data_IF_512666112858
#
_entry.id   IF_512666112858
#
_cell.length_a   1.000
_cell.length_b   1.000
_cell.length_c   1.000
_cell.angle_alpha   90.00
_cell.angle_beta   90.00
_cell.angle_gamma   90.00
#
_symmetry.space_group_name_H-M   'P 1'
#
loop_
_entity.id
_entity.type
_entity.pdbx_description
1 polymer ?
#
# COMPACT_ATOMS: atom_id res chain seq x y z
N UNK A 1 -20.78 29.98 59.26
CA UNK A 1 -19.43 29.75 58.67
C UNK A 1 -19.40 28.69 58.04
N UNK A 2 -18.65 28.52 56.97
CA UNK A 2 -18.54 27.32 56.23
C UNK A 2 -16.89 26.80 56.28
N UNK A 3 -16.64 25.64 56.55
CA UNK A 3 -15.54 25.02 56.94
C UNK A 3 -14.55 25.17 55.48
N UNK A 4 -14.14 25.85 54.82
CA UNK A 4 -13.18 26.02 53.78
C UNK A 4 -12.11 25.54 54.37
N UNK A 5 -11.29 24.42 53.68
CA UNK A 5 -10.14 23.77 53.29
C UNK A 5 -9.22 24.98 52.74
N UNK A 6 -7.79 24.77 53.38
CA UNK A 6 -6.98 25.74 52.84
C UNK A 6 -6.48 24.78 51.52
N UNK A 7 -5.62 25.82 50.44
CA UNK A 7 -5.64 25.22 49.11
C UNK A 7 -4.51 24.09 49.21
N UNK A 8 -4.33 22.94 48.63
CA UNK A 8 -3.45 21.88 48.32
C UNK A 8 -4.09 20.60 48.98
N UNK A 9 -5.05 20.66 50.04
CA UNK A 9 -5.46 19.12 50.48
C UNK A 9 -6.50 18.81 50.13
N UNK A 10 -6.78 17.41 49.76
CA UNK A 10 -8.08 17.26 49.15
C UNK A 10 -8.98 16.90 50.49
N UNK A 11 -9.99 18.04 50.54
CA UNK A 11 -11.30 17.71 51.25
C UNK A 11 -12.12 17.06 51.02
N UNK A 12 -12.37 15.47 51.86
CA UNK A 12 -12.99 14.86 52.04
C UNK A 12 -14.94 15.20 52.43
N UNK A 13 -15.87 15.81 51.76
CA UNK A 13 -16.76 15.99 51.84
C UNK A 13 -17.79 14.85 51.68
N UNK A 14 -18.64 14.64 52.41
CA UNK A 14 -19.78 13.48 52.02
C UNK A 14 -19.81 13.74 50.32
N UNK A 15 -20.31 14.51 49.79
CA UNK A 15 -20.60 14.98 48.36
C UNK A 15 -19.17 14.23 47.36
N UNK A 16 -17.67 14.27 47.74
CA UNK A 16 -16.83 14.36 46.76
C UNK A 16 -16.38 12.51 47.19
N UNK A 17 -16.91 11.88 48.54
CA UNK A 17 -17.33 10.63 48.80
C UNK A 17 -18.12 9.68 47.69
N UNK A 18 -19.34 10.23 47.43
CA UNK A 18 -20.13 10.10 46.50
C UNK A 18 -19.84 9.82 45.04
N UNK A 19 -19.16 10.88 44.86
CA UNK A 19 -18.47 11.28 43.22
C UNK A 19 -17.46 9.96 43.08
N UNK A 20 -16.77 9.75 43.94
CA UNK A 20 -15.39 8.81 44.04
C UNK A 20 -16.30 7.22 43.62
N UNK A 21 -16.95 6.72 45.00
CA UNK A 21 -18.05 5.65 44.92
C UNK A 21 -19.00 5.29 43.38
N UNK A 22 -19.49 5.99 42.90
CA UNK A 22 -19.64 6.31 41.33
C UNK A 22 -18.68 6.14 40.15
N UNK A 23 -17.26 6.44 40.58
CA UNK A 23 -16.69 6.39 39.39
C UNK A 23 -16.18 5.11 39.22
N UNK A 24 -15.87 4.52 40.82
CA UNK A 24 -15.32 3.12 41.18
C UNK A 24 -16.21 2.19 40.18
N UNK A 25 -17.85 2.28 40.47
CA UNK A 25 -19.12 1.65 39.96
C UNK A 25 -18.80 1.56 38.42
N UNK A 26 -18.84 2.46 37.65
CA UNK A 26 -18.61 3.43 36.46
C UNK A 26 -17.72 1.99 35.79
N UNK A 27 -16.39 2.15 36.63
CA UNK A 27 -15.10 1.08 35.99
C UNK A 27 -15.51 -0.21 36.40
N UNK A 28 -15.82 -0.48 37.39
CA UNK A 28 -16.22 -2.01 37.63
C UNK A 28 -17.37 -2.65 36.65
N UNK A 29 -18.20 -1.93 35.85
CA UNK A 29 -19.49 -2.06 35.20
C UNK A 29 -18.47 -2.65 33.46
N UNK A 30 -17.68 -1.41 33.38
CA UNK A 30 -17.22 -1.50 32.14
C UNK A 30 -16.06 -3.12 31.64
N UNK A 31 -15.34 -3.33 33.39
CA UNK A 31 -14.80 -4.33 33.38
C UNK A 31 -15.69 -5.59 33.15
N UNK A 32 -16.77 -5.37 33.88
CA UNK A 32 -17.63 -6.52 33.68
C UNK A 32 -18.30 -6.78 32.24
N UNK A 33 -18.22 -5.71 31.54
CA UNK A 33 -18.35 -6.11 30.19
C UNK A 33 -17.38 -6.68 29.28
N UNK A 34 -16.33 -6.13 29.49
CA UNK A 34 -14.96 -7.39 29.00
C UNK A 34 -14.96 -8.44 29.41
N UNK A 35 -15.23 -8.97 30.66
CA UNK A 35 -14.80 -10.04 31.26
C UNK A 35 -16.32 -11.10 30.24
N UNK A 36 -17.18 -10.30 29.47
CA UNK A 36 -17.98 -11.37 29.16
C UNK A 36 -18.23 -11.98 27.25
N UNK A 37 -17.26 -11.12 26.84
CA UNK A 37 -16.36 -11.36 25.34
C UNK A 37 -16.11 -12.87 25.38
N UNK A 38 -16.21 -13.75 24.87
CA UNK A 38 -16.02 -14.96 24.47
C UNK A 38 -15.01 -14.54 23.71
N UNK A 39 -13.24 -14.70 23.69
CA UNK A 39 -12.51 -14.83 22.21
C UNK A 39 -12.66 -16.44 21.92
N UNK A 40 -13.42 -16.81 20.73
CA UNK A 40 -13.66 -18.25 20.31
C UNK A 40 -12.65 -18.06 19.20
N UNK A 41 -11.42 -18.66 18.94
CA UNK A 41 -10.28 -18.86 18.44
C UNK A 41 -10.47 -19.89 18.09
N UNK A 42 -11.19 -19.68 16.47
CA UNK A 42 -11.74 -20.93 15.49
C UNK A 42 -10.85 -21.48 14.59
N UNK A 43 -9.78 -22.35 15.39
CA UNK A 43 -9.62 -23.51 14.66
C UNK A 43 -10.03 -24.47 13.38
N UNK A 44 -9.98 -24.01 12.04
CA UNK A 44 -10.61 -24.79 11.00
C UNK A 44 -10.04 -25.96 11.17
N UNK A 45 -10.10 -27.27 11.83
CA UNK A 45 -10.08 -28.43 11.58
C UNK A 45 -10.31 -28.90 9.80
N UNK A 46 -9.41 -29.32 9.30
CA UNK A 46 -9.35 -29.87 7.69
C UNK A 46 -10.54 -31.22 8.20
N UNK A 47 -11.79 -31.31 7.45
CA UNK A 47 -12.29 -33.05 7.52
C UNK A 47 -11.41 -33.65 6.74
N UNK A 48 -11.23 -34.79 6.95
CA UNK A 48 -10.54 -35.63 6.37
C UNK A 48 -11.76 -36.52 6.14
N UNK A 49 -12.07 -36.84 4.69
CA UNK A 49 -12.80 -37.39 4.15
C UNK A 49 -12.61 -39.14 4.22
N UNK A 50 -13.39 -39.87 5.19
CA UNK A 50 -13.33 -40.81 4.58
C UNK A 50 -13.91 -41.37 3.48
N UNK A 51 -12.62 -41.95 2.66
CA UNK A 51 -13.22 -43.05 1.47
C UNK A 51 -12.99 -44.30 2.07
N UNK A 52 -14.61 -44.65 1.20
CA UNK A 52 -15.14 -45.80 1.64
C UNK A 52 -14.20 -46.93 0.61
N UNK A 53 -13.36 -47.93 1.01
CA UNK A 53 -12.38 -48.69 0.30
C UNK A 53 -13.19 -49.51 -0.07
N UNK A 54 -13.95 -49.53 -1.49
CA UNK A 54 -14.79 -50.23 -2.44
C UNK A 54 -14.05 -51.06 -3.24
N UNK A 55 -12.42 -51.68 -3.21
CA UNK A 55 -11.26 -52.21 -4.17
C UNK A 55 -12.35 -53.43 -4.50
N UNK A 56 -12.91 -53.49 -5.83
CA UNK A 56 -13.14 -55.02 -6.17
C UNK A 56 -13.43 -54.28 -7.58
N UNK A 57 -12.18 -54.99 -8.74
CA UNK A 57 -11.85 -55.34 -10.02
C UNK A 57 -12.83 -54.91 -10.84
N UNK A 58 -12.04 -54.01 -11.91
CA UNK A 58 -12.47 -53.81 -13.28
C UNK A 58 -10.85 -53.68 -14.13
N UNK A 59 -10.24 -54.67 -14.35
CA UNK A 59 -8.78 -55.17 -14.65
C UNK A 59 -8.41 -54.87 -16.05
N UNK A 60 -9.40 -54.53 -16.91
CA UNK A 60 -9.37 -54.58 -18.36
C UNK A 60 -9.72 -53.01 -18.99
N UNK A 61 -10.11 -52.47 -18.23
CA UNK A 61 -9.78 -51.04 -19.50
C UNK A 61 -8.95 -49.95 -18.71
N UNK A 62 -7.13 -50.38 -18.33
CA UNK A 62 -6.54 -49.65 -18.46
C UNK A 62 -5.65 -49.80 -19.61
N UNK A 63 -6.01 -48.46 -20.28
CA UNK A 63 -5.27 -47.71 -21.02
C UNK A 63 -4.62 -46.89 -20.53
N UNK A 64 -3.25 -46.43 -20.25
CA UNK A 64 -3.18 -45.54 -19.53
C UNK A 64 -3.35 -44.31 -20.22
N UNK A 65 -3.35 -43.24 -18.86
CA UNK A 65 -3.79 -42.02 -19.36
C UNK A 65 -2.75 -41.70 -19.91
N UNK A 66 -2.89 -41.04 -21.49
CA UNK A 66 -2.41 -40.38 -22.27
C UNK A 66 -0.76 -39.53 -21.99
N UNK A 67 0.12 -40.37 -22.66
CA UNK A 67 1.89 -39.68 -22.49
C UNK A 67 1.80 -38.53 -21.67
N UNK A 68 2.73 -39.41 -20.52
CA UNK A 68 4.28 -38.10 -20.71
C UNK A 68 5.03 -37.89 -21.69
N UNK A 69 5.01 -36.98 -22.72
CA UNK A 69 6.37 -37.10 -23.81
C UNK A 69 7.54 -37.75 -23.51
N UNK A 70 7.83 -37.31 -22.03
CA UNK A 70 9.13 -38.01 -21.64
C UNK A 70 9.72 -39.51 -22.15
N UNK A 71 8.18 -40.42 -22.18
CA UNK A 71 7.85 -41.70 -21.98
C UNK A 71 7.47 -42.48 -23.29
N UNK A 72 7.89 -41.22 -24.16
CA UNK A 72 7.52 -41.97 -25.60
C UNK A 72 8.77 -41.47 -26.88
N UNK A 73 9.51 -41.94 -26.96
CA UNK A 73 10.11 -41.44 -28.15
C UNK A 73 9.94 -41.31 -29.91
N UNK A 74 8.62 -41.22 -29.97
CA UNK A 74 7.92 -41.59 -30.91
C UNK A 74 6.91 -40.31 -31.05
N UNK A 75 6.87 -39.63 -30.50
CA UNK A 75 6.14 -38.05 -30.35
C UNK A 75 7.15 -37.28 -30.80
N UNK A 76 6.63 -36.36 -31.59
CA UNK A 76 7.85 -35.26 -31.77
C UNK A 76 7.67 -34.39 -30.53
N UNK A 77 8.89 -33.95 -30.38
CA UNK A 77 9.39 -32.68 -29.18
C UNK A 77 8.33 -31.11 -29.18
N UNK A 78 7.12 -31.27 -28.90
CA UNK A 78 5.95 -30.14 -28.95
C UNK A 78 6.16 -29.63 -27.96
N UNK A 79 6.37 -28.22 -27.51
CA UNK A 79 6.31 -27.50 -26.31
C UNK A 79 4.83 -27.74 -25.90
N UNK A 80 4.56 -28.03 -25.04
CA UNK A 80 3.21 -28.14 -24.31
C UNK A 80 3.50 -27.23 -23.17
N UNK A 81 2.28 -26.10 -23.30
CA UNK A 81 2.08 -24.99 -22.61
C UNK A 81 1.08 -25.46 -21.66
N UNK A 82 2.71 -25.93 -20.50
CA UNK A 82 2.41 -26.24 -19.47
C UNK A 82 2.14 -24.80 -18.15
N UNK A 83 1.66 -23.57 -19.03
CA UNK A 83 1.62 -22.28 -18.40
C UNK A 83 0.20 -22.25 -17.79
N UNK A 84 -1.07 -23.63 -18.16
CA UNK A 84 -2.43 -23.53 -17.89
C UNK A 84 -2.91 -25.27 -17.60
N UNK A 85 -2.37 -25.63 -16.07
CA UNK A 85 -2.85 -27.47 -16.11
C UNK A 85 -4.22 -27.14 -16.64
N UNK A 86 -4.35 -28.58 -17.34
CA UNK A 86 -5.74 -29.13 -17.67
C UNK A 86 -6.61 -29.10 -16.58
N UNK A 87 -6.24 -28.96 -15.10
CA UNK A 87 -6.94 -29.44 -13.84
C UNK A 87 -8.18 -28.23 -13.31
N UNK A 88 -7.69 -27.18 -14.27
CA UNK A 88 -8.80 -26.14 -13.78
C UNK A 88 -10.05 -26.80 -14.95
N UNK A 89 -11.15 -26.70 -14.27
CA UNK A 89 -12.16 -26.93 -15.03
C UNK A 89 -12.55 -25.91 -16.36
N UNK A 90 -12.09 -24.52 -16.48
CA UNK A 90 -12.48 -23.83 -17.06
C UNK A 90 -11.04 -23.58 -17.93
N UNK A 91 -11.58 -23.41 -19.22
CA UNK A 91 -11.18 -23.43 -20.61
C UNK A 91 -9.94 -22.24 -20.50
N UNK A 92 -10.57 -21.07 -19.48
CA UNK A 92 -9.79 -19.75 -19.63
C UNK A 92 -8.26 -20.23 -18.90
N UNK A 93 -8.60 -21.00 -17.70
CA UNK A 93 -7.44 -21.01 -17.19
C UNK A 93 -7.85 -19.91 -15.61
N UNK A 94 -6.51 -20.39 -14.76
CA UNK A 94 -6.50 -19.42 -13.28
C UNK A 94 -6.19 -17.85 -13.76
N UNK A 95 -7.67 -16.57 -13.58
CA UNK A 95 -7.13 -15.39 -13.86
C UNK A 95 -6.27 -15.26 -12.93
N UNK A 96 -4.52 -15.08 -14.12
CA UNK A 96 -3.90 -14.20 -13.00
C UNK A 96 -3.47 -12.69 -12.91
N UNK A 97 -4.28 -12.57 -11.76
CA UNK A 97 -4.40 -11.13 -10.67
C UNK A 97 -2.86 -10.64 -10.44
N UNK A 98 -2.04 -10.86 -11.34
CA UNK A 98 -0.89 -9.84 -11.78
C UNK A 98 -0.44 -8.88 -12.67
N UNK A 99 -0.74 -7.49 -12.15
CA UNK A 99 -0.54 -6.23 -13.32
C UNK A 99 0.95 -7.27 -14.48
N UNK A 100 0.65 -7.26 -15.42
CA UNK A 100 1.24 -8.04 -16.49
C UNK A 100 1.79 -6.41 -17.24
N UNK A 101 1.43 -5.66 -17.32
CA UNK A 101 1.81 -4.12 -17.24
C UNK A 101 2.61 -3.52 -16.21
N UNK A 102 3.47 -2.01 -16.18
CA UNK A 102 4.66 -1.92 -14.78
C UNK A 102 3.63 -1.49 -13.79
N UNK A 103 3.93 -1.67 -12.50
CA UNK A 103 3.18 -1.26 -11.77
C UNK A 103 3.21 0.43 -11.81
N UNK A 104 2.78 0.83 -10.73
CA UNK A 104 2.50 2.48 -10.13
C UNK A 104 4.16 2.51 -9.18
N UNK A 105 4.59 3.08 -10.14
CA UNK A 105 5.72 3.52 -9.24
C UNK A 105 5.69 4.60 -7.89
N UNK A 106 6.26 4.79 -6.68
CA UNK A 106 6.14 5.38 -5.90
C UNK A 106 6.60 6.74 -5.95
N UNK A 107 6.48 7.56 -5.44
CA UNK A 107 6.93 9.38 -5.64
C UNK A 107 7.99 9.16 -4.71
N UNK A 108 9.16 9.90 -5.71
CA UNK A 108 10.36 10.32 -4.94
C UNK A 108 10.83 11.45 -4.93
N UNK A 109 11.84 12.09 -4.36
CA UNK A 109 12.12 13.05 -4.55
C UNK A 109 13.13 13.41 -5.39
N UNK A 110 12.73 14.04 -6.69
CA UNK A 110 13.75 14.35 -7.59
C UNK A 110 14.10 15.24 -7.62
N UNK A 111 14.32 16.59 -6.38
CA UNK A 111 14.82 17.96 -7.02
C UNK A 111 14.43 18.58 -5.52
N UNK A 112 14.53 19.93 -5.99
CA UNK A 112 14.37 21.14 -5.71
C UNK A 112 13.43 22.25 -6.25
N UNK A 113 12.58 23.23 -5.97
CA UNK A 113 11.93 23.98 -6.38
C UNK A 113 12.85 25.59 -5.61
N UNK A 114 13.13 26.44 -6.18
CA UNK A 114 13.39 27.84 -5.56
C UNK A 114 12.50 28.67 -6.14
N UNK A 115 12.20 29.37 -5.19
CA UNK A 115 11.22 30.50 -5.68
C UNK A 115 11.40 31.67 -6.32
N UNK A 116 11.00 32.12 -7.38
CA UNK A 116 11.79 33.01 -8.04
C UNK A 116 11.60 34.34 -8.05
N UNK A 117 10.68 34.73 -7.56
CA UNK A 117 9.99 36.11 -7.22
C UNK A 117 9.76 36.22 -5.62
N UNK A 118 10.06 37.10 -5.13
CA UNK A 118 9.85 37.27 -3.00
C UNK A 118 10.96 36.58 -2.65
N UNK A 119 10.12 36.27 -1.11
CA UNK A 119 11.29 35.58 -0.10
C UNK A 119 11.87 34.14 -0.89
N UNK A 120 12.70 34.24 -0.65
CA UNK A 120 13.54 32.95 -0.57
C UNK A 120 13.23 31.90 0.60
N UNK A 121 12.17 30.56 -0.43
CA UNK A 121 11.45 29.04 0.07
C UNK A 121 11.70 28.48 -0.68
N UNK A 122 12.27 27.35 -0.10
CA UNK A 122 12.75 26.35 -0.86
C UNK A 122 11.45 24.73 -0.95
N UNK A 123 11.48 24.58 -1.81
CA UNK A 123 10.06 23.65 -1.43
C UNK A 123 10.80 22.08 -2.12
N UNK A 124 10.75 20.78 -1.26
CA UNK A 124 11.03 19.65 -2.34
C UNK A 124 10.23 19.15 -3.40
N UNK A 125 11.12 19.06 -4.72
CA UNK A 125 10.36 18.45 -6.11
C UNK A 125 9.84 16.80 -5.83
N UNK A 126 8.33 16.39 -5.55
CA UNK A 126 8.02 14.87 -5.53
C UNK A 126 7.97 14.54 -7.02
N UNK A 127 8.62 13.14 -7.50
CA UNK A 127 8.23 13.18 -9.03
C UNK A 127 7.81 11.37 -8.58
N UNK A 128 6.99 10.91 -10.12
CA UNK A 128 6.92 9.44 -10.47
C UNK A 128 6.78 9.55 -11.72
N UNK A 129 7.25 8.70 -12.47
CA UNK A 129 7.05 8.46 -13.81
C UNK A 129 5.96 7.89 -14.22
N UNK A 130 4.90 8.13 -15.12
CA UNK A 130 3.78 7.81 -15.45
C UNK A 130 3.47 6.64 -16.29
N UNK A 131 2.85 5.23 -15.99
CA UNK A 131 2.79 4.15 -16.27
C UNK A 131 2.49 4.01 -18.02
N UNK A 132 1.15 5.04 -17.97
CA UNK A 132 0.38 4.61 -19.16
C UNK A 132 1.20 5.62 -20.77
N UNK A 133 2.22 6.45 -20.13
CA UNK A 133 3.37 7.25 -21.12
C UNK A 133 4.49 6.83 -20.82
N UNK A 134 5.08 6.64 -21.34
CA UNK A 134 7.04 6.75 -21.42
C UNK A 134 7.65 8.02 -20.90
N UNK A 135 6.58 9.30 -21.67
CA UNK A 135 7.16 10.52 -21.70
C UNK A 135 7.14 11.06 -20.58
N UNK A 136 5.76 11.09 -20.29
CA UNK A 136 5.21 12.28 -19.04
C UNK A 136 5.39 11.18 -17.79
N UNK A 137 5.08 12.40 -16.83
CA UNK A 137 5.86 12.25 -15.44
C UNK A 137 4.64 13.17 -14.57
N UNK A 138 4.64 12.24 -13.46
CA UNK A 138 3.42 13.48 -11.98
C UNK A 138 4.41 13.86 -11.10
N UNK A 139 4.08 15.49 -11.04
CA UNK A 139 4.84 16.05 -9.98
C UNK A 139 4.09 16.55 -9.12
N UNK A 140 4.60 16.67 -7.74
CA UNK A 140 4.03 17.63 -7.16
C UNK A 140 4.96 18.30 -5.94
N UNK A 141 4.32 19.29 -4.84
CA UNK A 141 5.62 19.95 -3.85
C UNK A 141 5.01 19.59 -2.53
N UNK A 142 5.79 19.60 -1.66
CA UNK A 142 5.21 19.85 -0.39
C UNK A 142 5.36 21.46 0.41
N UNK A 143 4.90 21.84 1.04
CA UNK A 143 5.06 23.13 1.71
C UNK A 143 5.85 23.15 2.91
N UNK A 144 6.56 23.90 3.39
CA UNK A 144 7.87 24.05 3.96
C UNK A 144 7.04 24.15 5.51
N UNK A 145 5.72 24.19 5.83
CA UNK A 145 5.06 24.56 6.98
C UNK A 145 5.08 23.55 8.44
N UNK A 146 5.02 23.26 9.34
CA UNK A 146 5.14 22.55 10.24
C UNK A 146 4.65 21.20 9.90
N UNK A 147 3.35 21.61 9.35
CA UNK A 147 2.24 20.59 8.37
C UNK A 147 2.51 20.47 7.12
N UNK A 148 3.32 19.55 6.77
CA UNK A 148 3.81 19.39 4.95
C UNK A 148 2.66 19.19 4.03
N UNK A 149 1.88 20.13 3.41
CA UNK A 149 0.51 20.09 2.93
C UNK A 149 1.08 19.29 1.28
N UNK A 150 0.51 18.37 0.71
CA UNK A 150 0.98 18.60 -0.84
C UNK A 150 0.42 19.39 -1.67
N UNK A 151 0.99 20.51 -2.41
CA UNK A 151 0.18 21.14 -3.65
C UNK A 151 0.79 20.91 -4.83
N UNK A 152 -0.25 20.81 -5.60
CA UNK A 152 -0.07 21.00 -7.07
C UNK A 152 0.42 21.74 -7.66
N UNK A 153 1.47 21.17 -8.51
CA UNK A 153 2.45 21.82 -9.89
C UNK A 153 1.75 22.10 -11.05
N UNK A 154 2.04 22.95 -11.77
CA UNK A 154 1.69 23.41 -13.31
C UNK A 154 2.79 23.82 -13.90
N UNK A 155 2.90 22.91 -15.47
CA UNK A 155 3.66 22.86 -16.12
C UNK A 155 3.10 23.42 -17.57
N UNK A 156 3.20 25.02 -17.87
CA UNK A 156 2.30 25.28 -19.30
C UNK A 156 1.37 24.75 -19.40
N UNK A 157 0.05 25.34 -18.50
CA UNK A 157 -1.43 25.38 -18.31
C UNK A 157 -1.48 24.54 -17.79
N UNK A 158 -1.27 23.35 -17.15
CA UNK A 158 -1.54 21.53 -17.04
C UNK A 158 -0.96 21.69 -16.22
N UNK A 159 -2.02 20.75 -15.08
CA UNK A 159 -1.39 19.98 -13.62
C UNK A 159 -0.96 19.18 -13.98
N UNK A 160 0.01 18.74 -13.63
CA UNK A 160 1.30 17.49 -13.12
C UNK A 160 0.70 16.43 -12.25
N UNK A 161 -0.23 17.22 -11.71
CA UNK A 161 -0.60 15.83 -10.40
C UNK A 161 -1.78 15.02 -11.14
N UNK A 162 -2.26 15.11 -12.40
CA UNK A 162 -3.16 14.71 -12.80
C UNK A 162 -2.91 13.06 -13.25
N UNK A 163 -4.37 12.59 -13.69
CA UNK A 163 -3.79 10.99 -14.56
C UNK A 163 -2.66 11.23 -15.44
N UNK A 164 -2.95 12.31 -16.49
CA UNK A 164 -2.32 12.59 -17.84
C UNK A 164 -0.99 12.63 -17.36
N UNK A 165 -0.11 13.49 -16.07
CA UNK A 165 1.33 13.71 -15.92
C UNK A 165 1.22 15.26 -16.90
N UNK A 166 2.84 15.91 -16.69
CA UNK A 166 3.12 16.34 -17.37
C UNK A 166 4.36 16.17 -18.26
N UNK A 167 5.04 16.87 -19.07
CA UNK A 167 6.07 16.59 -19.51
C UNK A 167 7.15 16.44 -18.45
N UNK A 168 8.59 15.59 -18.44
CA UNK A 168 9.42 15.77 -17.71
C UNK A 168 10.30 17.51 -17.56
N UNK A 169 10.53 17.53 -16.10
CA UNK A 169 10.81 19.06 -15.78
C UNK A 169 12.82 18.66 -15.98
N UNK A 170 13.22 19.78 -16.29
CA UNK A 170 14.86 19.72 -16.53
C UNK A 170 15.08 20.84 -15.78
N UNK A 171 16.35 21.14 -15.27
CA UNK A 171 17.43 21.68 -14.76
C UNK A 171 16.94 23.14 -15.16
N UNK A 172 16.61 24.18 -14.57
CA UNK A 172 16.27 25.75 -15.00
C UNK A 172 15.11 26.01 -15.40
N UNK A 173 14.16 24.82 -15.48
CA UNK A 173 12.71 24.99 -15.90
C UNK A 173 12.07 25.97 -15.35
N UNK A 174 11.24 26.63 -15.07
CA UNK A 174 9.65 27.35 -14.63
C UNK A 174 8.78 26.73 -14.04
N UNK A 175 8.12 26.31 -12.91
CA UNK A 175 6.70 25.77 -12.49
C UNK A 175 5.83 26.52 -12.03
N UNK A 176 5.04 26.62 -12.22
CA UNK A 176 3.95 26.99 -11.57
C UNK A 176 3.44 26.47 -10.36
N UNK A 177 3.04 26.90 -8.67
CA UNK A 177 2.87 26.48 -7.40
C UNK A 177 1.32 26.95 -6.93
N UNK A 178 0.50 26.13 -7.66
CA UNK A 178 -0.70 27.03 -7.32
C UNK A 178 -1.28 27.14 -5.91
N UNK A 179 -0.63 26.62 -4.80
CA UNK A 179 -0.36 26.87 -3.29
C UNK A 179 0.21 28.05 -2.89
N UNK A 180 1.04 28.63 -3.61
CA UNK A 180 1.84 29.47 -3.73
C UNK A 180 1.53 30.51 -4.51
N UNK A 181 0.73 30.31 -5.61
CA UNK A 181 0.10 31.68 -6.62
C UNK A 181 1.42 31.97 -7.25
N UNK A 182 3.10 31.70 -7.43
CA UNK A 182 4.01 31.88 -7.94
C UNK A 182 4.75 30.45 -8.61
N UNK A 183 5.64 31.64 -9.32
CA UNK A 183 6.54 30.41 -10.34
C UNK A 183 8.06 30.00 -9.42
N UNK A 184 8.32 29.17 -9.37
CA UNK A 184 9.72 28.68 -9.26
C UNK A 184 10.63 27.89 -10.29
N UNK A 185 11.72 28.23 -9.82
CA UNK A 185 12.81 27.47 -10.73
C UNK A 185 13.39 26.19 -10.11
N UNK A 186 13.06 25.24 -11.04
CA UNK A 186 13.20 23.83 -11.17
C UNK A 186 14.83 23.94 -10.59
N UNK A 187 15.42 23.00 -10.15
CA UNK A 187 16.70 22.34 -10.00
C UNK A 187 16.47 20.77 -9.11
N UNK A 188 16.98 19.85 -10.46
CA UNK A 188 16.69 18.38 -10.81
C UNK A 188 18.19 17.31 -9.88
N UNK A 189 17.88 16.68 -8.86
CA UNK A 189 19.12 15.92 -8.88
C UNK A 189 19.33 15.60 -9.96
N UNK A 190 21.27 14.85 -9.60
CA UNK A 190 21.48 14.10 -10.65
C UNK A 190 21.26 12.53 -10.34
N UNK A 191 20.99 11.74 -11.29
CA UNK A 191 20.79 10.36 -10.73
C UNK A 191 21.91 10.05 -10.78
N UNK A 192 22.40 9.26 -9.73
CA UNK A 192 24.00 8.25 -9.23
C UNK A 192 23.57 7.14 -10.34
N UNK A 193 24.53 7.05 -11.26
CA UNK A 193 24.20 5.82 -11.95
C UNK A 193 24.25 4.28 -11.34
N UNK A 194 24.37 3.31 -12.01
CA UNK A 194 24.65 1.64 -11.36
C UNK A 194 26.02 1.69 -10.54
N UNK A 195 26.26 2.21 -9.21
CA UNK A 195 28.01 1.74 -8.78
C UNK A 195 27.91 -0.01 -8.80
N UNK A 196 29.25 -0.21 -9.03
CA UNK A 196 29.44 -1.84 -8.58
C UNK A 196 29.78 -2.06 -7.16
N UNK A 197 28.93 -3.35 -7.10
CA UNK A 197 28.99 -3.71 -5.72
C UNK A 197 30.07 -4.82 -5.53
N UNK A 198 31.10 -4.93 -4.78
CA UNK A 198 32.70 -5.54 -5.07
C UNK A 198 32.71 -6.77 -4.27
N UNK A 199 31.29 -6.93 -3.74
CA UNK A 199 31.23 -8.20 -2.90
C UNK A 199 29.92 -9.35 -3.35
N UNK A 200 29.62 -9.22 -4.44
CA UNK A 200 28.46 -10.07 -4.82
C UNK A 200 29.00 -10.99 -6.06
#
# INVERSE_FOLDING_TARGET
MGKRCQPGMICIENITMVFIIFLIGLVGYFCYLGMKSPWQITIKKQQQRQQNDNVMYNYLNRIPPISNIFSNPFLPPVKNGVYHPKNSSDVRGIPINVPTQGHNSTYQQVGILTRLNGSETILPLMGRPLLTNRSKNQYYTMSDKFNAVKLPISKGGRSCTNEYGCNELYNGDSVYVEGYQDAFKVTIYENSGPNYIPYL
#
